data_IF_623658724072
#
_entry.id   IF_623658724072
#
_cell.length_a   1.000
_cell.length_b   1.000
_cell.length_c   1.000
_cell.angle_alpha   90.00
_cell.angle_beta   90.00
_cell.angle_gamma   90.00
#
_symmetry.space_group_name_H-M   'P 1'
#
loop_
_entity.id
_entity.type
_entity.pdbx_description
1 polymer ?
#
# COMPACT_ATOMS: atom_id res chain seq x y z
N UNK A 1 11.52 -17.29 -39.22
CA UNK A 1 11.46 -17.91 -37.87
C UNK A 1 11.27 -19.73 -37.84
N UNK A 2 13.05 -19.95 -37.37
CA UNK A 2 12.79 -21.27 -37.34
C UNK A 2 14.38 -22.25 -37.21
N UNK A 3 15.28 -21.19 -37.45
CA UNK A 3 16.94 -21.81 -37.66
C UNK A 3 17.37 -21.72 -35.94
N UNK A 4 16.77 -21.27 -35.37
CA UNK A 4 16.93 -20.67 -33.70
C UNK A 4 16.85 -22.28 -32.93
N UNK A 5 14.92 -22.71 -33.15
CA UNK A 5 14.17 -23.89 -32.86
C UNK A 5 15.17 -25.02 -33.53
N UNK A 6 15.61 -25.14 -34.81
CA UNK A 6 16.47 -26.42 -34.85
C UNK A 6 17.68 -26.67 -34.28
N UNK A 7 18.26 -25.09 -34.29
CA UNK A 7 19.59 -25.98 -33.23
C UNK A 7 19.47 -26.04 -31.70
N UNK A 8 18.47 -25.62 -31.37
CA UNK A 8 18.19 -25.74 -30.09
C UNK A 8 17.69 -27.34 -30.04
N UNK A 9 17.07 -27.58 -30.92
CA UNK A 9 16.68 -29.33 -30.88
C UNK A 9 17.76 -30.07 -31.34
N UNK A 10 18.89 -29.93 -32.00
CA UNK A 10 20.14 -30.29 -32.37
C UNK A 10 21.25 -30.28 -30.78
N UNK A 11 20.85 -29.48 -30.40
CA UNK A 11 21.82 -29.09 -28.99
C UNK A 11 21.05 -30.22 -28.13
N UNK A 12 19.89 -30.64 -27.90
CA UNK A 12 19.65 -31.06 -27.13
C UNK A 12 19.45 -32.45 -27.19
N UNK A 13 19.43 -32.96 -28.75
CA UNK A 13 19.51 -34.45 -28.71
C UNK A 13 21.19 -34.69 -28.78
N UNK A 14 22.48 -33.54 -28.40
CA UNK A 14 23.55 -33.95 -28.44
C UNK A 14 24.12 -34.15 -26.90
N UNK A 15 22.94 -33.03 -26.41
CA UNK A 15 23.23 -32.99 -24.87
C UNK A 15 22.61 -34.43 -24.03
N UNK A 16 21.23 -34.55 -24.62
CA UNK A 16 21.10 -36.19 -24.53
C UNK A 16 21.86 -37.48 -24.50
N UNK A 17 22.71 -37.52 -25.33
CA UNK A 17 23.88 -38.65 -25.96
C UNK A 17 24.92 -38.67 -24.95
N UNK A 18 25.15 -37.59 -23.99
CA UNK A 18 26.26 -37.56 -23.30
C UNK A 18 25.90 -38.60 -21.78
N UNK A 19 26.63 -39.44 -21.93
CA UNK A 19 26.71 -40.32 -20.37
C UNK A 19 27.12 -39.58 -19.19
N UNK A 20 26.04 -38.74 -18.38
CA UNK A 20 26.17 -37.45 -17.25
C UNK A 20 26.43 -38.49 -16.05
N UNK A 21 27.44 -37.98 -15.65
CA UNK A 21 28.32 -38.58 -13.87
C UNK A 21 26.63 -38.33 -13.04
N UNK A 22 26.66 -39.46 -12.05
CA UNK A 22 25.48 -39.34 -11.13
C UNK A 22 26.06 -37.88 -10.20
N UNK A 23 24.76 -37.13 -10.14
CA UNK A 23 24.84 -35.93 -9.18
C UNK A 23 25.01 -34.54 -9.78
N UNK A 24 25.38 -34.90 -11.51
CA UNK A 24 25.03 -33.48 -12.41
C UNK A 24 23.81 -32.85 -11.73
N UNK A 25 24.42 -30.98 -11.66
CA UNK A 25 23.47 -30.09 -11.80
C UNK A 25 21.98 -30.17 -12.49
N UNK A 26 21.35 -30.02 -12.12
CA UNK A 26 19.77 -29.83 -13.37
C UNK A 26 20.06 -28.84 -14.27
N UNK A 27 20.44 -27.98 -14.35
CA UNK A 27 20.79 -27.04 -14.83
C UNK A 27 21.80 -27.43 -16.27
N UNK A 28 22.14 -28.02 -15.99
CA UNK A 28 23.67 -28.86 -16.44
C UNK A 28 23.00 -29.84 -17.61
N UNK A 29 22.55 -31.15 -17.11
CA UNK A 29 21.95 -32.88 -17.67
C UNK A 29 20.26 -31.80 -18.37
N UNK A 30 20.06 -32.77 -19.45
CA UNK A 30 19.04 -32.11 -20.15
C UNK A 30 17.56 -33.45 -20.01
N UNK A 31 18.26 -34.09 -19.40
CA UNK A 31 17.50 -35.15 -18.94
C UNK A 31 17.59 -35.32 -16.91
N UNK A 32 17.39 -34.78 -16.27
CA UNK A 32 18.03 -35.12 -15.02
C UNK A 32 16.27 -35.96 -14.53
N UNK A 33 17.10 -37.02 -13.47
CA UNK A 33 16.23 -37.81 -13.23
C UNK A 33 14.73 -37.81 -12.43
N UNK A 34 14.21 -38.52 -12.57
CA UNK A 34 12.56 -38.10 -12.57
C UNK A 34 12.26 -37.45 -10.76
N UNK A 35 12.86 -38.06 -9.71
CA UNK A 35 13.16 -37.47 -8.65
C UNK A 35 13.49 -36.00 -8.13
N UNK A 36 14.40 -35.79 -8.96
CA UNK A 36 14.90 -34.58 -9.01
C UNK A 36 14.28 -33.77 -9.67
N UNK A 37 13.45 -33.80 -10.69
CA UNK A 37 12.32 -32.52 -11.24
C UNK A 37 10.81 -33.04 -9.97
N UNK A 38 10.75 -33.96 -9.84
CA UNK A 38 9.92 -34.01 -8.42
C UNK A 38 9.69 -33.23 -7.40
N UNK A 39 11.24 -32.90 -6.44
CA UNK A 39 11.41 -32.25 -6.06
C UNK A 39 11.72 -30.55 -6.02
N UNK A 40 11.97 -30.50 -7.16
CA UNK A 40 11.92 -29.03 -7.91
C UNK A 40 10.67 -28.32 -7.90
N UNK A 41 9.84 -29.60 -8.82
CA UNK A 41 8.59 -29.13 -8.72
C UNK A 41 7.52 -28.89 -7.58
N UNK A 42 8.18 -29.98 -6.15
CA UNK A 42 7.27 -29.75 -4.98
C UNK A 42 8.18 -28.34 -4.37
N UNK A 43 9.55 -27.80 -4.57
CA UNK A 43 10.00 -26.25 -3.94
C UNK A 43 8.90 -25.33 -4.03
N UNK A 44 9.10 -25.49 -6.04
CA UNK A 44 8.10 -24.21 -6.33
C UNK A 44 7.20 -24.39 -5.99
N UNK A 45 6.12 -25.06 -5.34
CA UNK A 45 5.00 -25.46 -5.27
C UNK A 45 4.62 -25.02 -3.40
N UNK A 46 6.15 -25.15 -3.08
CA UNK A 46 6.05 -24.98 -1.41
C UNK A 46 6.36 -23.56 -1.75
N UNK A 47 6.96 -22.73 -2.40
CA UNK A 47 7.61 -21.26 -3.01
C UNK A 47 6.17 -20.27 -2.88
N UNK A 48 5.47 -20.91 -3.88
CA UNK A 48 4.18 -20.20 -4.26
C UNK A 48 2.99 -20.63 -3.17
N UNK A 49 2.93 -21.48 -2.56
CA UNK A 49 2.10 -21.56 -1.57
C UNK A 49 2.43 -20.16 -0.38
N UNK A 50 3.95 -20.28 0.37
CA UNK A 50 4.53 -18.81 0.62
C UNK A 50 4.51 -17.84 0.26
N UNK A 51 4.50 -17.85 -0.70
CA UNK A 51 4.01 -16.11 -1.42
C UNK A 51 2.48 -15.52 -1.25
N UNK A 52 1.93 -17.00 -1.42
CA UNK A 52 0.02 -16.54 -1.97
C UNK A 52 -0.01 -16.21 -0.29
N UNK A 53 0.39 -16.77 0.70
CA UNK A 53 0.26 -16.74 2.36
C UNK A 53 0.80 -15.68 2.36
N UNK A 54 1.81 -14.77 2.19
CA UNK A 54 2.40 -13.92 2.75
C UNK A 54 1.53 -12.60 1.71
N UNK A 55 0.87 -13.01 0.42
CA UNK A 55 0.17 -12.11 -0.69
C UNK A 55 -1.12 -11.66 0.75
N UNK A 56 -1.82 -12.91 1.33
CA UNK A 56 -2.50 -12.68 2.11
C UNK A 56 -2.71 -12.36 3.81
N UNK A 57 -0.97 -12.52 4.45
CA UNK A 57 -1.18 -12.06 5.65
C UNK A 57 -0.21 -10.98 6.08
N UNK A 58 0.91 -11.13 4.23
CA UNK A 58 1.12 -9.69 5.26
C UNK A 58 0.85 -8.41 5.38
N UNK A 59 1.50 -7.34 5.29
CA UNK A 59 1.24 -5.98 6.13
C UNK A 59 0.77 -5.18 4.49
N UNK A 60 -1.18 -5.20 5.18
CA UNK A 60 -1.92 -4.52 4.58
C UNK A 60 -2.17 -5.52 3.78
N UNK A 61 -2.46 -6.75 3.96
CA UNK A 61 -3.08 -8.10 2.88
C UNK A 61 -4.66 -8.17 3.62
N UNK A 62 -5.03 -8.94 2.51
CA UNK A 62 -6.89 -8.89 2.88
C UNK A 62 -7.28 -9.60 4.36
N UNK A 63 -6.74 -9.89 4.89
CA UNK A 63 -6.68 -10.58 6.08
C UNK A 63 -6.55 -9.29 7.36
N UNK A 64 -5.65 -8.79 7.07
CA UNK A 64 -5.56 -7.25 8.35
C UNK A 64 -6.56 -6.69 7.88
N UNK A 65 -7.22 -5.81 6.65
CA UNK A 65 -7.79 -4.89 6.20
C UNK A 65 -9.11 -5.56 6.61
N UNK A 66 -9.66 -6.87 6.72
CA UNK A 66 -10.54 -7.68 7.56
C UNK A 66 -10.99 -7.40 8.79
N UNK A 67 -9.48 -7.45 9.52
CA UNK A 67 -9.37 -7.38 11.11
C UNK A 67 -9.57 -6.05 11.30
N UNK A 68 -8.93 -5.60 10.69
CA UNK A 68 -8.98 -3.49 11.12
C UNK A 68 -10.44 -3.07 10.91
N UNK A 69 -11.16 -3.42 10.24
CA UNK A 69 -12.56 -3.02 9.72
C UNK A 69 -13.71 -3.57 10.81
N UNK A 70 -13.02 -4.83 11.18
CA UNK A 70 -14.07 -5.61 12.45
C UNK A 70 -13.72 -4.73 13.14
N UNK A 71 -12.27 -3.93 13.85
CA UNK A 71 -12.17 -3.70 14.97
C UNK A 71 -12.94 -2.44 14.87
N UNK A 72 -12.34 -1.91 14.21
CA UNK A 72 -13.43 -0.22 13.76
C UNK A 72 -14.78 -0.80 13.79
N UNK A 73 -15.66 -1.58 13.58
CA UNK A 73 -17.30 -1.93 13.72
C UNK A 73 -17.05 -1.74 15.10
N UNK A 74 -16.27 -2.56 16.15
CA UNK A 74 -16.10 -2.81 17.31
C UNK A 74 -16.02 -1.19 18.33
N UNK A 75 -15.18 -0.77 17.88
CA UNK A 75 -14.82 0.84 18.38
C UNK A 75 -15.97 1.52 17.66
N UNK A 76 -16.60 2.00 16.91
CA UNK A 76 -17.79 2.77 16.44
C UNK A 76 -18.52 3.03 17.84
N UNK A 77 -19.46 2.15 18.19
CA UNK A 77 -20.36 2.66 19.54
C UNK A 77 -19.57 3.55 20.18
N UNK A 78 -18.49 2.84 20.72
CA UNK A 78 -17.50 3.43 21.96
C UNK A 78 -17.34 5.42 21.66
N UNK A 79 -16.57 5.57 20.11
CA UNK A 79 -16.53 6.91 19.15
C UNK A 79 -17.90 7.65 19.19
N UNK A 80 -18.41 6.61 18.93
CA UNK A 80 -20.36 7.56 18.71
C UNK A 80 -20.43 8.24 20.32
N UNK A 81 -20.51 7.35 20.60
CA UNK A 81 -20.68 7.75 22.74
C UNK A 81 -19.90 9.30 22.94
N UNK A 82 -18.26 9.16 22.42
CA UNK A 82 -17.59 9.64 22.89
C UNK A 82 -17.60 11.31 22.40
N UNK A 83 -18.48 11.16 21.02
CA UNK A 83 -18.70 11.75 20.23
C UNK A 83 -19.70 12.70 20.83
N UNK A 84 -20.61 12.28 21.00
CA UNK A 84 -22.06 12.92 21.96
C UNK A 84 -21.58 13.54 23.11
N UNK A 85 -20.13 13.83 23.61
CA UNK A 85 -20.07 13.81 25.03
C UNK A 85 -19.11 14.94 24.62
N UNK A 86 -18.99 15.03 23.21
CA UNK A 86 -18.49 16.63 22.57
C UNK A 86 -16.86 16.21 22.30
N UNK A 87 -15.88 15.13 22.15
CA UNK A 87 -14.79 14.54 21.94
C UNK A 87 -14.83 14.57 20.60
N UNK A 88 -14.28 15.81 20.17
CA UNK A 88 -13.53 15.71 18.77
C UNK A 88 -12.40 15.05 18.56
N UNK A 89 -12.08 14.33 18.86
CA UNK A 89 -11.05 13.72 18.17
C UNK A 89 -12.14 11.93 17.97
N UNK A 90 -13.05 11.98 18.19
CA UNK A 90 -13.83 11.22 18.14
C UNK A 90 -14.33 11.47 16.99
N UNK A 91 -14.92 12.54 16.41
CA UNK A 91 -15.47 13.00 15.91
C UNK A 91 -14.93 12.91 14.71
N UNK A 92 -13.38 13.37 14.67
CA UNK A 92 -12.45 13.08 13.60
C UNK A 92 -12.53 11.62 13.11
N UNK A 93 -12.33 10.68 14.59
CA UNK A 93 -11.95 9.16 13.96
C UNK A 93 -12.65 8.92 12.85
N UNK A 94 -14.92 9.32 13.27
CA UNK A 94 -15.64 8.32 13.08
C UNK A 94 -16.04 8.79 11.42
N UNK A 95 -15.32 10.24 11.28
CA UNK A 95 -15.28 10.91 9.97
C UNK A 95 -14.23 9.98 8.94
N UNK A 96 -12.99 9.79 9.47
CA UNK A 96 -12.33 9.10 8.34
C UNK A 96 -12.40 7.44 8.57
N UNK A 97 -12.98 6.61 9.13
CA UNK A 97 -13.42 5.35 9.21
C UNK A 97 -14.89 5.12 8.34
N UNK A 98 -15.87 5.90 8.95
CA UNK A 98 -17.04 5.54 8.52
C UNK A 98 -17.86 6.70 7.22
N UNK A 99 -16.89 7.55 6.80
CA UNK A 99 -17.20 8.77 5.72
C UNK A 99 -18.80 8.93 4.78
N UNK A 100 -18.76 7.58 4.98
CA UNK A 100 -19.96 7.47 4.26
C UNK A 100 -21.35 7.78 5.26
N UNK A 101 -21.06 7.44 6.51
CA UNK A 101 -22.04 7.18 7.44
C UNK A 101 -22.25 9.25 7.93
N UNK A 102 -21.10 9.70 7.90
CA UNK A 102 -20.67 11.24 8.91
C UNK A 102 -20.05 11.90 7.38
N UNK A 103 -21.07 12.58 6.31
CA UNK A 103 -20.75 13.21 5.50
C UNK A 103 -20.43 14.79 5.88
N UNK A 104 -19.27 15.16 5.80
CA UNK A 104 -19.17 16.78 5.88
C UNK A 104 -18.21 17.01 7.16
N UNK A 105 -18.34 15.76 7.99
CA UNK A 105 -18.12 16.06 9.71
C UNK A 105 -16.53 16.22 9.77
N UNK A 106 -15.76 15.61 8.96
CA UNK A 106 -14.47 15.81 9.17
C UNK A 106 -14.24 17.33 8.30
N UNK A 107 -14.88 18.44 8.05
CA UNK A 107 -14.79 19.58 7.42
C UNK A 107 -15.10 20.50 8.80
N UNK A 108 -16.12 19.86 9.49
CA UNK A 108 -17.20 20.99 10.47
C UNK A 108 -15.91 20.86 11.79
N UNK A 109 -15.31 19.44 11.92
CA UNK A 109 -14.19 19.24 13.03
C UNK A 109 -12.76 20.52 12.78
N UNK A 110 -12.57 20.31 11.12
CA UNK A 110 -11.30 20.92 11.26
C UNK A 110 -11.97 22.81 11.17
N UNK A 111 -13.10 22.66 10.84
CA UNK A 111 -13.92 24.22 10.73
C UNK A 111 -14.24 24.94 12.51
N UNK A 112 -14.15 23.27 13.38
CA UNK A 112 -14.00 23.76 14.40
C UNK A 112 -12.27 23.85 15.41
N UNK A 113 -11.64 23.80 14.51
CA UNK A 113 -10.02 23.96 15.07
C UNK A 113 -9.79 22.74 15.34
N UNK A 114 -10.13 21.41 15.28
CA UNK A 114 -9.79 20.30 15.82
C UNK A 114 -8.19 20.10 14.42
N UNK A 115 -7.00 19.85 15.26
CA UNK A 115 -5.71 19.92 14.89
C UNK A 115 -5.25 18.56 13.83
N UNK A 116 -6.44 17.65 13.76
CA UNK A 116 -6.23 16.58 13.22
C UNK A 116 -6.87 16.50 11.63
N UNK A 117 -8.30 16.86 11.95
CA UNK A 117 -9.06 16.83 11.14
C UNK A 117 -8.27 18.16 10.23
N UNK A 118 -7.69 19.21 10.54
CA UNK A 118 -6.96 20.30 9.32
C UNK A 118 -6.07 19.22 8.90
N UNK A 119 -4.97 18.64 9.58
CA UNK A 119 -4.03 18.21 8.83
C UNK A 119 -4.56 16.98 8.35
N UNK A 120 -5.61 16.16 8.50
CA UNK A 120 -6.07 15.13 7.20
C UNK A 120 -6.70 16.02 5.85
N UNK A 121 -7.54 17.42 5.91
CA UNK A 121 -7.78 17.78 5.00
C UNK A 121 -7.21 18.66 4.18
N UNK A 122 -6.35 19.19 5.19
CA UNK A 122 -4.82 19.69 3.95
C UNK A 122 -4.22 18.78 3.55
N UNK A 123 -3.65 17.30 3.67
CA UNK A 123 -3.19 16.26 2.95
C UNK A 123 -3.99 15.82 2.02
N UNK A 124 -5.54 15.75 2.28
CA UNK A 124 -6.16 15.13 0.87
C UNK A 124 -6.08 16.27 -0.30
N UNK A 125 -6.44 18.12 -0.22
CA UNK A 125 -6.11 18.88 -0.89
C UNK A 125 -4.67 19.21 -1.40
N UNK A 126 -3.97 18.67 -0.65
CA UNK A 126 -2.33 18.56 -1.45
C UNK A 126 -1.86 17.61 -2.83
N UNK A 127 -3.17 16.34 -1.80
CA UNK A 127 -2.73 14.67 -2.51
C UNK A 127 -3.35 15.08 -3.96
N UNK A 128 -4.79 15.76 -3.96
CA UNK A 128 -6.27 16.07 -4.48
C UNK A 128 -4.71 16.79 -6.07
N UNK A 129 -4.20 18.44 -5.38
CA UNK A 129 -2.97 19.05 -6.25
C UNK A 129 -2.19 18.47 -6.86
N UNK A 130 -1.43 17.61 -6.01
CA UNK A 130 -0.46 16.94 -6.47
C UNK A 130 -0.88 15.54 -8.32
N UNK A 131 -2.18 15.42 -8.04
CA UNK A 131 -2.92 14.66 -8.94
C UNK A 131 -3.47 15.30 -10.05
N UNK A 132 -3.38 16.92 -10.09
CA UNK A 132 -4.09 17.22 -10.98
C UNK A 132 -3.13 18.60 -11.79
N UNK A 133 -1.96 18.48 -10.82
CA UNK A 133 -0.25 19.11 -11.23
C UNK A 133 0.51 18.75 -12.19
N UNK A 134 0.03 17.52 -12.72
CA UNK A 134 0.33 16.75 -13.91
C UNK A 134 -0.38 17.23 -15.27
N UNK A 135 -1.31 17.73 -15.22
CA UNK A 135 -2.59 18.05 -16.10
C UNK A 135 -2.62 19.69 -16.46
N UNK A 136 -2.58 20.54 -15.64
CA UNK A 136 -2.58 21.99 -15.22
C UNK A 136 -1.59 22.65 -15.17
N UNK A 137 -1.11 23.89 -15.98
CA UNK A 137 -0.20 24.98 -16.10
C UNK A 137 -0.68 26.37 -15.56
N UNK A 138 -1.41 26.31 -14.83
CA UNK A 138 -1.88 27.17 -13.70
C UNK A 138 -0.72 27.75 -12.88
N UNK A 139 -0.13 28.93 -13.00
CA UNK A 139 1.05 29.34 -11.81
C UNK A 139 0.78 28.84 -10.37
N UNK A 140 -0.56 29.35 -9.96
CA UNK A 140 -0.82 29.21 -8.64
C UNK A 140 -2.37 28.62 -8.55
N UNK A 141 -2.21 27.37 -7.64
CA UNK A 141 -3.31 26.54 -7.65
C UNK A 141 -3.97 26.94 -6.08
N UNK A 142 -5.14 27.24 -6.40
CA UNK A 142 -5.24 28.00 -4.39
C UNK A 142 -5.84 26.58 -3.56
N UNK A 143 -5.83 24.92 -4.07
CA UNK A 143 -6.21 23.78 -3.48
C UNK A 143 -4.51 24.03 -2.78
N UNK A 144 -3.16 24.09 -3.48
CA UNK A 144 -2.56 23.90 -2.98
C UNK A 144 -2.00 24.71 -1.73
N UNK A 145 -2.49 26.47 -2.10
CA UNK A 145 -2.17 27.22 -1.19
C UNK A 145 -3.05 26.85 0.28
N UNK A 146 -4.17 26.85 -0.41
CA UNK A 146 -5.10 26.39 1.18
C UNK A 146 -5.23 25.27 1.67
N UNK A 147 -4.88 24.41 0.78
CA UNK A 147 -3.89 22.91 2.13
C UNK A 147 -2.51 22.90 2.84
N UNK A 148 -1.79 24.15 2.64
CA UNK A 148 -0.75 24.10 2.55
C UNK A 148 -1.04 25.76 4.15
N UNK A 149 -1.89 26.46 4.19
CA UNK A 149 -2.13 27.21 5.00
C UNK A 149 -3.30 26.54 6.28
N UNK A 150 -3.69 25.69 5.80
CA UNK A 150 -4.62 25.01 6.72
C UNK A 150 -4.01 23.92 7.64
N UNK A 151 -2.16 22.91 7.11
CA UNK A 151 -1.26 22.67 7.68
C UNK A 151 -0.46 23.07 8.28
N UNK A 152 -0.22 24.23 8.06
CA UNK A 152 0.65 25.64 9.24
C UNK A 152 -0.62 25.96 10.27
N UNK A 153 -1.93 25.70 10.07
CA UNK A 153 -2.85 25.71 10.69
C UNK A 153 -3.10 24.54 12.11
N UNK A 154 -2.68 23.19 11.38
CA UNK A 154 -2.87 22.33 12.05
C UNK A 154 -1.40 22.05 12.59
N UNK A 155 -0.55 22.47 12.50
CA UNK A 155 0.69 22.63 13.29
C UNK A 155 0.99 23.71 14.23
N UNK A 156 0.88 24.74 14.23
CA UNK A 156 0.45 26.04 15.24
C UNK A 156 -1.07 25.13 16.43
N UNK A 157 -1.71 24.18 15.87
CA UNK A 157 -2.76 23.75 17.23
C UNK A 157 -1.94 22.69 17.77
N UNK A 158 -1.07 22.21 17.25
CA UNK A 158 0.05 20.85 18.21
C UNK A 158 0.00 19.69 17.31
N UNK A 159 -0.50 20.03 16.21
CA UNK A 159 -0.73 18.60 15.27
C UNK A 159 0.83 18.06 14.83
N UNK A 160 1.82 17.20 15.78
CA UNK A 160 3.30 16.55 15.03
C UNK A 160 3.19 16.31 13.71
N UNK A 161 1.89 15.60 13.21
CA UNK A 161 2.30 15.38 11.76
C UNK A 161 2.36 16.43 10.81
N UNK A 162 1.65 17.91 11.25
CA UNK A 162 1.44 19.01 10.49
C UNK A 162 2.90 18.89 10.56
N UNK A 163 3.16 19.31 11.28
CA UNK A 163 4.88 19.62 11.75
C UNK A 163 5.63 19.17 10.67
N UNK A 164 5.55 17.40 10.91
CA UNK A 164 6.87 16.63 10.42
C UNK A 164 6.49 16.65 9.11
N UNK A 165 5.37 16.88 8.68
CA UNK A 165 5.31 17.24 7.17
C UNK A 165 5.89 18.66 6.43
N UNK A 166 5.47 20.09 7.14
CA UNK A 166 6.26 21.37 6.91
C UNK A 166 7.84 21.00 6.95
N UNK A 167 8.34 20.46 8.32
CA UNK A 167 9.94 20.56 7.92
C UNK A 167 10.40 20.00 7.07
N UNK A 168 9.73 18.44 6.70
CA UNK A 168 10.00 17.31 5.71
C UNK A 168 10.40 18.15 3.84
N UNK A 169 9.57 19.42 3.85
CA UNK A 169 9.74 20.35 2.49
C UNK A 169 10.31 21.14 3.00
N UNK A 170 11.02 21.72 4.02
CA UNK A 170 11.68 22.56 3.91
C UNK A 170 13.23 22.52 3.85
N UNK A 171 13.63 20.85 4.05
CA UNK A 171 14.58 20.51 3.72
C UNK A 171 14.49 20.14 2.31
N UNK A 172 13.99 20.35 1.41
CA UNK A 172 14.02 20.12 0.61
C UNK A 172 14.25 21.79 -0.77
#
# INVERSE_FOLDING_TARGET
MNQHRASLIERRKAAASIVWPEGTLILTNPNPDPAARRTLKSLAFALAIVLCMFAITGQNGPLQDWARSRDNLDMRPAMETAMKDGNRAAATWLAVHFHRDYPGLLQAESDAGEPTAMYLIARMRLQKHAATADHSLAPVDPDRNDGMQLMRRAAAAGNQDALRYLVSRSEK
#
